data_IF_511535159106
#
_entry.id   IF_511535159106
#
_cell.length_a   1.000
_cell.length_b   1.000
_cell.length_c   1.000
_cell.angle_alpha   90.00
_cell.angle_beta   90.00
_cell.angle_gamma   90.00
#
_symmetry.space_group_name_H-M   'P 1'
#
loop_
_entity.id
_entity.type
_entity.pdbx_description
1 polymer ?
#
# COMPACT_ATOMS: atom_id res chain seq x y z
N UNK A 1 -5.15 -6.96 -0.07
CA UNK A 1 -6.08 -5.77 0.62
C UNK A 1 -6.13 -5.87 1.34
N UNK A 2 -7.08 -6.90 2.11
CA UNK A 2 -8.14 -6.02 3.62
C UNK A 2 -6.49 -6.07 4.35
N UNK A 3 -5.28 -7.03 4.65
CA UNK A 3 -4.32 -6.51 5.52
C UNK A 3 -3.98 -4.89 5.54
N UNK A 4 -3.73 -4.76 4.02
CA UNK A 4 -3.43 -2.80 3.95
C UNK A 4 -4.04 -2.25 4.53
N UNK A 5 -5.59 -2.04 4.23
CA UNK A 5 -6.51 -1.93 5.12
C UNK A 5 -6.41 -1.31 6.35
N UNK A 6 -6.51 -2.76 7.03
CA UNK A 6 -6.53 -2.52 8.17
C UNK A 6 -5.04 -1.42 9.56
N UNK A 7 -4.11 -2.00 8.35
CA UNK A 7 -2.66 -1.12 9.18
C UNK A 7 -2.54 -0.16 8.71
N UNK A 8 -2.62 0.11 7.64
CA UNK A 8 -2.68 1.59 7.02
C UNK A 8 -3.39 2.60 6.02
N UNK A 9 -4.38 1.82 5.11
CA UNK A 9 -5.66 2.07 4.25
C UNK A 9 -6.57 2.71 5.57
N UNK A 10 -6.82 2.24 6.91
CA UNK A 10 -7.53 3.49 8.04
C UNK A 10 -6.87 4.52 8.10
N UNK A 11 -5.62 4.13 8.43
CA UNK A 11 -5.16 5.61 8.68
C UNK A 11 -5.39 6.88 7.52
N UNK A 12 -5.18 6.27 6.47
CA UNK A 12 -5.87 7.37 5.60
C UNK A 12 -7.15 8.16 5.38
N UNK A 13 -8.18 7.02 5.71
CA UNK A 13 -9.45 7.56 5.89
C UNK A 13 -9.89 8.65 7.20
N UNK A 14 -9.32 7.87 8.47
CA UNK A 14 -9.19 9.12 9.64
C UNK A 14 -8.58 10.68 9.41
N UNK A 15 -7.37 10.57 9.03
CA UNK A 15 -6.80 11.55 8.45
C UNK A 15 -7.20 12.61 7.38
N UNK A 16 -7.92 11.66 6.66
CA UNK A 16 -8.91 12.60 5.51
C UNK A 16 -10.35 13.23 6.63
N UNK A 17 -10.66 12.89 7.41
CA UNK A 17 -11.69 13.75 8.23
C UNK A 17 -11.68 14.06 8.89
N UNK A 18 -10.48 13.91 9.56
CA UNK A 18 -9.48 15.07 10.91
C UNK A 18 -9.17 16.09 9.72
N UNK A 19 -8.98 16.42 8.43
CA UNK A 19 -8.66 17.31 7.74
C UNK A 19 -9.97 18.43 7.43
N UNK A 20 -10.50 17.23 6.50
CA UNK A 20 -11.94 17.93 6.34
C UNK A 20 -13.01 18.53 7.56
N UNK A 21 -13.41 17.89 8.73
CA UNK A 21 -13.52 18.62 9.85
C UNK A 21 -12.98 19.62 10.36
N UNK A 22 -11.50 19.87 10.26
CA UNK A 22 -10.54 21.27 10.92
C UNK A 22 -10.02 21.94 9.98
N UNK A 23 -9.97 22.00 9.15
CA UNK A 23 -8.94 22.76 8.17
C UNK A 23 -10.19 22.94 7.08
N UNK A 24 -10.35 24.63 7.52
CA UNK A 24 -11.39 25.55 6.83
C UNK A 24 -11.32 25.33 5.18
N UNK A 25 -10.06 25.46 4.72
CA UNK A 25 -9.82 25.53 3.46
C UNK A 25 -10.17 23.58 2.86
N UNK A 26 -10.83 22.44 3.57
CA UNK A 26 -10.58 21.64 2.70
C UNK A 26 -12.14 21.00 3.02
N UNK A 27 -13.04 22.23 3.58
CA UNK A 27 -14.75 22.36 3.29
C UNK A 27 -15.90 21.79 2.18
N UNK A 28 -14.69 21.83 1.25
CA UNK A 28 -15.57 21.97 -0.27
C UNK A 28 -15.27 20.68 -0.79
N UNK A 29 -13.97 19.72 0.01
CA UNK A 29 -13.76 18.42 -0.24
C UNK A 29 -15.41 17.78 -0.29
N UNK A 30 -14.79 16.59 -1.45
CA UNK A 30 -15.81 15.73 -1.73
C UNK A 30 -15.06 14.73 -0.55
N UNK A 31 -15.74 14.54 0.65
CA UNK A 31 -15.37 13.23 1.35
C UNK A 31 -14.82 12.43 0.88
N UNK A 32 -16.17 11.83 0.56
CA UNK A 32 -16.43 10.39 0.06
C UNK A 32 -15.17 10.05 -0.44
N UNK A 33 -15.31 10.82 -1.88
CA UNK A 33 -14.11 10.57 -2.73
C UNK A 33 -12.48 10.82 -2.39
N UNK A 34 -12.22 12.00 -0.80
CA UNK A 34 -11.36 11.85 -0.45
C UNK A 34 -10.72 10.77 0.62
N UNK A 35 -12.13 10.38 0.75
CA UNK A 35 -11.79 8.72 1.71
C UNK A 35 -10.87 7.74 1.00
N UNK A 36 -11.88 7.48 -0.02
CA UNK A 36 -11.29 6.77 -0.80
C UNK A 36 -9.95 6.82 -1.15
N UNK A 37 -8.94 7.89 -1.96
CA UNK A 37 -7.99 8.06 -2.32
C UNK A 37 -6.99 8.59 -0.69
N UNK A 38 -7.35 8.53 0.30
CA UNK A 38 -7.04 8.50 1.15
C UNK A 38 -6.42 7.02 1.60
N UNK A 39 -7.46 5.62 1.81
CA UNK A 39 -7.24 4.37 1.87
C UNK A 39 -6.06 4.26 1.09
N UNK A 40 -6.54 4.60 -0.41
CA UNK A 40 -5.76 4.19 -1.30
C UNK A 40 -4.28 4.66 -1.73
N UNK A 41 -4.18 5.82 -0.77
CA UNK A 41 -2.52 6.35 -0.16
C UNK A 41 -2.05 5.67 0.53
N UNK A 42 -2.87 5.56 2.11
CA UNK A 42 -2.16 4.29 3.01
C UNK A 42 -1.88 2.91 2.78
N UNK A 43 -2.51 2.56 1.37
CA UNK A 43 -2.31 1.12 0.98
C UNK A 43 -0.78 1.51 0.44
N UNK A 44 -0.68 1.90 -0.67
CA UNK A 44 0.43 2.28 -1.19
C UNK A 44 1.63 2.63 -0.54
N UNK A 45 1.28 3.06 0.36
CA UNK A 45 2.44 3.47 1.72
C UNK A 45 2.94 2.18 2.25
N UNK A 46 2.03 1.36 2.35
CA UNK A 46 2.46 -0.27 3.48
C UNK A 46 2.75 -1.05 2.13
N UNK A 47 2.22 -1.49 1.17
CA UNK A 47 2.60 -1.95 0.08
C UNK A 47 4.26 -2.00 -0.41
N UNK A 48 4.58 -0.36 -0.40
CA UNK A 48 6.24 0.39 -0.53
C UNK A 48 6.97 -0.40 0.37
N UNK A 49 6.44 -0.35 1.69
CA UNK A 49 6.86 -1.15 2.90
C UNK A 49 7.29 -2.69 3.05
N UNK A 50 5.93 -3.17 2.70
CA UNK A 50 5.77 -4.67 2.85
C UNK A 50 7.22 -5.07 1.22
N UNK A 51 7.32 -4.32 0.30
CA UNK A 51 8.23 -4.69 -0.70
C UNK A 51 9.48 -4.52 -0.58
N UNK A 52 9.77 -3.30 0.15
CA UNK A 52 11.52 -2.66 0.32
C UNK A 52 11.74 -3.89 1.69
N UNK A 53 11.06 -4.28 2.28
CA UNK A 53 11.68 -4.60 3.77
C UNK A 53 11.36 -6.21 3.59
N UNK A 54 10.65 -7.01 2.69
CA UNK A 54 10.58 -8.41 2.51
C UNK A 54 11.67 -8.70 3.02
N UNK A 55 13.19 -9.21 2.27
CA UNK A 55 14.53 -9.88 2.86
C UNK A 55 14.46 -9.85 4.24
N UNK A 56 13.99 -8.39 4.96
CA UNK A 56 14.31 -8.39 6.51
C UNK A 56 13.30 -9.29 6.97
N UNK A 57 12.07 -9.03 7.16
CA UNK A 57 10.88 -9.89 7.60
C UNK A 57 10.57 -11.60 7.59
N UNK A 58 11.33 -11.60 6.11
CA UNK A 58 11.59 -13.24 6.05
C UNK A 58 12.35 -13.88 7.05
N UNK A 59 13.36 -13.44 6.99
CA UNK A 59 14.58 -13.49 8.02
C UNK A 59 14.40 -13.67 9.63
N UNK A 60 12.83 -13.02 9.56
CA UNK A 60 12.46 -12.91 11.54
C UNK A 60 11.37 -13.82 11.54
N UNK A 61 10.82 -14.46 10.29
CA UNK A 61 9.94 -15.76 10.00
C UNK A 61 8.94 -14.72 9.96
N UNK A 62 8.45 -13.68 9.00
CA UNK A 62 7.37 -13.10 8.71
C UNK A 62 7.25 -12.47 7.03
N UNK A 63 5.95 -13.00 7.02
CA UNK A 63 5.97 -12.65 5.03
C UNK A 63 4.28 -11.78 5.22
N UNK A 64 4.67 -10.89 4.11
CA UNK A 64 3.44 -10.38 4.14
C UNK A 64 3.14 -10.00 2.44
N UNK A 65 3.81 -11.15 1.71
CA UNK A 65 3.42 -11.17 0.18
C UNK A 65 1.74 -11.66 0.43
N UNK A 66 1.34 -11.40 -0.71
CA UNK A 66 -0.49 -12.66 -1.26
C UNK A 66 -0.06 -14.09 -1.49
N UNK A 67 -0.65 -15.27 -0.98
CA UNK A 67 -0.02 -16.09 -1.50
C UNK A 67 -0.41 -16.49 -2.57
N UNK A 68 -1.89 -15.87 -3.22
CA UNK A 68 -2.41 -15.76 -4.65
C UNK A 68 -1.69 -15.46 -5.35
N UNK A 69 -0.74 -14.09 -5.49
CA UNK A 69 -0.07 -13.43 -6.21
C UNK A 69 1.83 -14.53 -6.58
N UNK A 70 2.09 -15.13 -4.98
CA UNK A 70 3.38 -16.09 -5.18
C UNK A 70 2.72 -17.22 -6.30
N UNK A 71 1.24 -17.60 -5.53
CA UNK A 71 0.85 -19.15 -6.32
C UNK A 71 0.77 -18.76 -7.75
N UNK A 72 0.74 -17.68 -8.38
CA UNK A 72 0.51 -17.17 -9.85
C UNK A 72 2.00 -17.72 -10.59
N UNK A 73 3.16 -17.14 -9.52
CA UNK A 73 4.42 -17.12 -10.09
C UNK A 73 5.20 -18.65 -9.65
N UNK A 74 4.46 -19.71 -9.18
CA UNK A 74 4.74 -21.02 -9.00
C UNK A 74 5.75 -21.20 -7.73
N UNK A 75 5.23 -20.03 -6.67
CA UNK A 75 6.23 -19.69 -5.25
C UNK A 75 5.62 -19.94 -3.99
N UNK A 76 6.15 -20.36 -3.22
CA UNK A 76 5.34 -20.78 -2.00
C UNK A 76 6.63 -19.39 -1.03
N UNK A 77 5.90 -19.45 0.18
CA UNK A 77 6.52 -18.68 1.34
C UNK A 77 8.11 -19.16 1.70
N UNK A 78 8.33 -20.48 1.60
CA UNK A 78 9.35 -21.55 2.12
C UNK A 78 10.13 -20.95 0.70
N UNK A 79 9.94 -20.64 -0.27
CA UNK A 79 11.01 -20.44 -1.75
C UNK A 79 11.47 -19.03 -1.63
N UNK A 80 10.86 -18.57 -0.64
CA UNK A 80 11.26 -17.28 -0.53
C UNK A 80 12.71 -16.89 0.07
N UNK A 81 13.01 -18.01 1.12
CA UNK A 81 14.24 -18.95 2.08
C UNK A 81 15.53 -18.64 1.32
N UNK A 82 15.20 -19.39 -0.17
CA UNK A 82 16.53 -19.67 -0.87
C UNK A 82 17.35 -18.85 -1.38
N UNK A 83 18.46 -19.05 -1.66
CA UNK A 83 19.85 -18.66 -2.24
C UNK A 83 19.13 -17.40 -3.66
N UNK A 84 18.49 -18.33 -4.76
CA UNK A 84 18.11 -18.04 -5.79
C UNK A 84 16.51 -17.02 -5.55
N UNK A 85 16.17 -17.10 -4.82
CA UNK A 85 14.70 -16.33 -3.98
C UNK A 85 14.40 -15.16 -4.88
N UNK A 86 15.10 -13.76 -4.77
CA UNK A 86 15.21 -12.93 -5.66
C UNK A 86 15.27 -12.73 -6.82
N UNK A 87 15.72 -13.37 -7.56
CA UNK A 87 15.66 -13.60 -9.20
C UNK A 87 14.39 -14.42 -9.81
N UNK A 88 13.64 -15.27 -8.83
CA UNK A 88 12.41 -16.13 -8.75
C UNK A 88 11.26 -14.97 -8.43
N UNK A 89 11.14 -14.76 -7.56
CA UNK A 89 10.21 -13.51 -7.07
C UNK A 89 10.14 -12.27 -7.84
N UNK A 90 10.97 -11.78 -8.88
CA UNK A 90 11.14 -10.94 -9.41
C UNK A 90 9.41 -10.45 -10.26
N UNK A 91 8.79 -11.78 -10.59
CA UNK A 91 7.58 -11.44 -11.04
C UNK A 91 6.86 -11.07 -10.47
N UNK A 92 6.44 -11.69 -8.97
CA UNK A 92 5.38 -11.02 -7.58
C UNK A 92 6.28 -9.95 -7.41
N UNK A 93 7.13 -9.24 -7.54
CA UNK A 93 7.48 -7.75 -6.94
C UNK A 93 7.25 -6.79 -8.11
N UNK A 94 6.85 -7.41 -9.62
CA UNK A 94 6.56 -6.69 -10.54
C UNK A 94 4.94 -6.52 -10.61
N UNK A 95 4.38 -7.42 -9.94
CA UNK A 95 2.71 -7.60 -9.86
C UNK A 95 2.31 -6.78 -8.92
N UNK A 96 2.72 -6.92 -7.70
CA UNK A 96 2.93 -5.85 -6.20
C UNK A 96 3.00 -4.12 -6.53
N UNK A 97 4.02 -4.36 -7.31
CA UNK A 97 4.65 -2.49 -7.85
C UNK A 97 3.58 -2.17 -8.73
N UNK A 98 3.18 -2.76 -9.58
CA UNK A 98 1.72 -2.26 -10.31
C UNK A 98 1.00 -2.03 -9.66
N UNK A 99 0.19 -2.65 -8.46
CA UNK A 99 -0.95 -2.15 -7.51
C UNK A 99 -0.44 -0.56 -6.84
N UNK A 100 1.01 -0.85 -6.27
CA UNK A 100 1.01 0.23 -5.37
C UNK A 100 1.30 1.30 -6.20
N UNK A 101 1.70 1.66 -7.67
CA UNK A 101 1.63 2.30 -8.45
C UNK A 101 0.27 2.87 -9.00
N UNK A 102 -0.36 2.18 -8.91
CA UNK A 102 -1.67 2.17 -9.47
C UNK A 102 -2.53 3.19 -8.16
N UNK A 103 -2.39 2.55 -6.95
CA UNK A 103 -2.82 3.87 -5.79
C UNK A 103 -1.49 4.70 -5.80
N UNK A 104 -0.86 5.19 -5.82
CA UNK A 104 0.15 6.33 -5.89
C UNK A 104 -0.45 7.21 -6.99
N UNK A 105 -1.20 6.94 -7.98
CA UNK A 105 -1.61 7.91 -8.75
C UNK A 105 -2.94 8.56 -7.76
N UNK A 106 -3.82 8.15 -7.21
CA UNK A 106 -5.19 8.68 -6.90
C UNK A 106 -4.14 9.06 -5.75
N UNK A 107 -2.96 8.88 -4.54
CA UNK A 107 -2.64 9.52 -3.51
C UNK A 107 -2.07 10.60 -4.20
N UNK A 108 -1.23 11.09 -5.37
CA UNK A 108 -0.91 11.74 -6.08
C UNK A 108 -2.34 13.24 -5.62
N UNK A 109 -3.41 12.57 -6.39
CA UNK A 109 -4.64 13.57 -6.81
C UNK A 109 -5.04 14.20 -5.16
N UNK A 110 -4.53 13.15 -4.54
CA UNK A 110 -5.35 13.75 -2.43
C UNK A 110 -4.29 14.30 -2.43
N UNK A 111 -3.16 13.88 -2.37
CA UNK A 111 -2.00 15.27 -1.87
C UNK A 111 -2.05 16.35 -2.74
N UNK A 112 -2.42 16.37 -3.86
CA UNK A 112 -2.28 17.81 -4.46
C UNK A 112 -3.83 18.60 -4.02
N UNK A 113 -4.46 18.03 -3.87
CA UNK A 113 -5.98 18.53 -3.08
C UNK A 113 -5.73 19.14 -1.28
N UNK A 114 -4.76 18.77 -0.77
CA UNK A 114 -4.32 19.51 0.48
C UNK A 114 -4.17 20.78 0.09
N UNK A 115 -4.69 21.75 0.91
CA UNK A 115 -4.91 22.79 0.97
C UNK A 115 -3.08 23.53 1.52
N UNK A 116 -2.79 24.48 0.53
CA UNK A 116 -1.37 24.88 1.21
C UNK A 116 -2.04 26.11 2.23
N UNK A 117 -1.03 25.94 3.51
CA UNK A 117 -1.00 26.80 4.36
C UNK A 117 -1.18 28.09 3.75
#
# INVERSE_FOLDING_TARGET
DRYTYLVEGCVGEFWTDMTGMHTRAARRWNLADMREKGIRFGKALQMTNILRDCAKDLRIGRCYLPEDVLGAHGLRVADLLAPDASSRARGVLFDLLRVALAQYRDACSYTLAIPRR
#
